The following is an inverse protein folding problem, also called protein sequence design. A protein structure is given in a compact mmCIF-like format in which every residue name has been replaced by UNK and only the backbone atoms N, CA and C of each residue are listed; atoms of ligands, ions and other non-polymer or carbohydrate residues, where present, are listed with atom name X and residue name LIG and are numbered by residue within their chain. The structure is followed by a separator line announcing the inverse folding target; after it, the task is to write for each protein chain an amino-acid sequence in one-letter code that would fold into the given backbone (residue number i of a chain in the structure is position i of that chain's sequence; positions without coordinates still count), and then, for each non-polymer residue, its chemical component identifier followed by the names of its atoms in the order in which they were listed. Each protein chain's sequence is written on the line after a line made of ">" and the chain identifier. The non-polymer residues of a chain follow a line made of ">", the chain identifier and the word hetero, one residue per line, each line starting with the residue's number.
data_IF_248240544872
#
_entry.id   IF_248240544872
#
_cell.length_a   1.000
_cell.length_b   1.000
_cell.length_c   1.000
_cell.angle_alpha   90.00
_cell.angle_beta   90.00
_cell.angle_gamma   90.00
#
_symmetry.space_group_name_H-M   'P 1'
#
loop_
_entity.id
_entity.type
_entity.pdbx_description
1 polymer ?
#
# COMPACT_ATOMS: atom_id res chain seq x y z
N UNK A 1 12.07 -11.60 2.66
CA UNK A 1 10.74 -11.64 2.69
C UNK A 1 10.27 -10.52 3.25
N UNK A 2 9.85 -9.60 2.86
CA UNK A 2 8.55 -8.34 3.68
C UNK A 2 7.83 -9.24 5.26
N UNK A 3 8.18 -8.94 6.10
CA UNK A 3 7.28 -9.71 7.60
C UNK A 3 6.36 -8.51 7.07
N UNK A 4 4.91 -8.53 7.16
CA UNK A 4 4.11 -7.90 7.81
C UNK A 4 3.20 -7.84 8.82
N UNK A 5 4.19 -7.64 9.38
CA UNK A 5 3.83 -7.72 11.06
C UNK A 5 2.85 -6.50 11.33
N UNK A 6 1.85 -5.26 10.62
CA UNK A 6 1.81 -4.14 11.23
C UNK A 6 0.31 -4.16 10.07
N UNK A 7 -0.01 -2.96 10.90
CA UNK A 7 -1.82 -2.71 9.88
C UNK A 7 -1.65 -1.14 9.62
N UNK A 8 -1.86 -0.65 8.44
CA UNK A 8 -1.70 0.67 7.96
C UNK A 8 -3.12 0.69 6.93
N UNK A 9 -3.88 2.31 7.68
CA UNK A 9 -5.34 2.75 7.28
C UNK A 9 -4.66 3.04 5.47
N UNK A 10 -5.41 2.78 4.61
CA UNK A 10 -4.95 3.44 3.40
C UNK A 10 -6.18 3.94 2.39
N UNK A 11 -6.52 4.67 2.44
CA UNK A 11 -8.06 5.41 1.86
C UNK A 11 -9.24 5.07 2.74
N UNK A 12 -9.01 4.65 4.24
CA UNK A 12 -9.73 3.70 5.27
C UNK A 12 -9.87 2.27 5.10
N UNK A 13 -8.92 2.14 4.28
CA UNK A 13 -9.05 0.39 4.15
C UNK A 13 -7.66 -0.06 4.83
N UNK A 14 -7.82 -0.79 5.83
CA UNK A 14 -6.71 -1.60 6.70
C UNK A 14 -5.87 -2.85 5.64
N UNK A 15 -4.70 -2.15 5.36
CA UNK A 15 -4.01 -2.84 4.65
C UNK A 15 -2.62 -3.73 5.67
N UNK A 16 -2.11 -4.92 5.48
CA UNK A 16 -1.05 -5.63 5.82
C UNK A 16 0.18 -4.71 5.83
N UNK A 17 1.12 -4.05 6.60
CA UNK A 17 2.33 -3.50 6.54
C UNK A 17 3.51 -3.80 7.35
N UNK A 18 4.70 -3.85 6.62
CA UNK A 18 6.14 -4.11 6.94
C UNK A 18 6.80 -3.02 6.99
N UNK A 19 7.01 -2.57 8.38
CA UNK A 19 7.39 -1.45 8.61
C UNK A 19 9.04 -1.00 8.75
N UNK A 20 9.40 -2.38 8.58
CA UNK A 20 10.99 -2.73 8.70
C UNK A 20 11.37 -2.67 7.48
N UNK A 21 10.67 -2.37 5.87
CA UNK A 21 10.82 -2.66 4.60
C UNK A 21 9.75 -1.61 4.41
N UNK A 22 9.06 -0.63 4.94
CA UNK A 22 8.38 0.48 4.23
C UNK A 22 7.39 -0.18 3.36
N UNK A 23 6.81 -1.36 3.67
CA UNK A 23 5.58 -1.52 2.23
C UNK A 23 4.35 -1.92 2.64
N UNK A 24 3.48 -1.61 2.02
CA UNK A 24 2.09 -2.67 2.49
C UNK A 24 1.82 -3.09 1.36
N UNK A 25 0.39 -4.61 1.46
CA UNK A 25 -0.64 -4.99 0.54
C UNK A 25 -1.19 -4.26 0.50
N UNK A 26 -1.75 -3.13 -0.55
CA UNK A 26 -2.57 -2.44 -1.08
C UNK A 26 -3.80 -3.38 -1.87
N UNK A 27 -4.31 -3.78 -2.16
CA UNK A 27 -6.29 -4.18 -2.81
C UNK A 27 -5.73 -3.26 -4.09
N UNK A 28 -5.35 -3.49 -5.37
CA UNK A 28 -6.11 -2.85 -6.74
C UNK A 28 -7.36 -2.49 -6.53
N UNK A 29 -7.92 -1.39 -6.92
CA UNK A 29 -8.77 -0.93 -6.95
C UNK A 29 -9.87 -1.05 -7.65
N UNK A 30 -9.70 -2.05 -8.99
CA UNK A 30 -10.16 -2.33 -10.00
C UNK A 30 -10.33 -4.44 -10.06
N UNK A 31 -9.46 -4.58 -9.91
CA UNK A 31 -9.44 -6.12 -9.78
C UNK A 31 -9.33 -6.81 -7.93
N UNK A 32 -9.05 -5.83 -7.16
CA UNK A 32 -8.71 -6.71 -5.65
C UNK A 32 -7.31 -7.40 -5.66
N UNK A 33 -6.44 -7.66 -6.84
CA UNK A 33 -5.17 -7.69 -6.19
C UNK A 33 -4.47 -7.20 -5.34
N UNK A 34 -3.67 -7.90 -4.23
CA UNK A 34 -3.14 -7.31 -3.27
C UNK A 34 -1.89 -6.91 -4.10
N UNK A 35 -0.84 -5.83 -3.75
CA UNK A 35 0.17 -5.38 -4.68
C UNK A 35 1.31 -4.86 -3.14
N UNK A 36 2.45 -5.35 -3.48
CA UNK A 36 3.32 -4.76 -2.60
C UNK A 36 4.18 -3.13 -3.15
N UNK A 37 3.28 -2.75 -1.92
CA UNK A 37 3.76 -0.91 -2.41
C UNK A 37 4.84 -0.16 -1.40
N UNK A 38 5.47 0.46 -1.66
CA UNK A 38 6.16 1.18 -0.70
C UNK A 38 5.54 2.41 -0.09
N UNK A 39 5.45 2.70 1.07
CA UNK A 39 4.19 3.68 1.96
C UNK A 39 5.44 4.70 2.49
N UNK A 40 5.15 5.47 2.44
CA UNK A 40 5.99 6.57 3.37
C UNK A 40 4.88 7.17 4.12
N UNK A 41 5.48 7.12 5.63
CA UNK A 41 4.62 7.60 6.70
C UNK A 41 5.19 8.89 7.04
N UNK A 42 4.38 9.75 6.75
CA UNK A 42 5.03 11.16 7.53
C UNK A 42 4.71 11.35 9.40
N UNK A 43 5.38 12.65 9.57
CA UNK A 43 5.22 12.59 11.55
C UNK A 43 4.06 12.59 12.64
N UNK A 44 3.15 12.57 11.26
CA UNK A 44 1.76 12.43 12.07
C UNK A 44 1.43 10.78 12.01
N UNK A 45 2.03 10.05 11.23
CA UNK A 45 1.48 8.45 10.58
C UNK A 45 0.69 8.37 9.70
N UNK A 46 0.46 9.35 8.91
CA UNK A 46 -0.08 9.44 8.05
C UNK A 46 0.60 8.63 6.67
N UNK A 47 -0.20 7.47 6.08
CA UNK A 47 0.66 6.83 5.08
C UNK A 47 0.53 7.76 3.30
N UNK A 48 1.04 7.76 2.97
CA UNK A 48 1.24 7.73 0.93
C UNK A 48 1.91 6.92 0.50
N UNK A 49 1.72 6.85 -0.93
CA UNK A 49 1.95 6.45 -1.74
C UNK A 49 2.21 7.08 -3.26
N UNK A 50 3.43 6.47 -3.63
CA UNK A 50 3.54 7.48 -5.06
C UNK A 50 2.27 7.19 -6.36
N UNK A 51 1.54 6.12 -6.23
CA UNK A 51 0.84 5.74 -7.00
C UNK A 51 1.77 4.53 -7.43
N UNK A 52 0.65 3.26 -8.25
CA UNK A 52 1.58 1.78 -8.42
C UNK A 52 0.72 1.40 -9.55
N UNK A 53 1.14 0.78 -10.59
CA UNK A 53 0.43 -0.49 -11.54
C UNK A 53 0.03 -1.69 -11.43
N UNK A 54 -0.97 -2.17 -11.08
CA UNK A 54 -1.36 -3.34 -10.68
C UNK A 54 -0.63 -4.67 -11.11
N UNK A 55 0.36 -5.14 -10.67
CA UNK A 55 1.13 -5.98 -11.47
C UNK A 55 -0.06 -7.41 -12.00
N UNK A 56 -1.15 -7.51 -11.97
CA UNK A 56 -2.10 -8.77 -12.39
C UNK A 56 -2.40 -7.93 -13.80
N UNK A 57 -3.35 -7.27 -13.41
CA UNK A 57 -4.58 -6.47 -14.58
C UNK A 57 -3.72 -4.90 -15.29
N UNK A 58 -3.01 -4.43 -14.98
CA UNK A 58 -2.04 -3.33 -15.47
C UNK A 58 -3.13 -1.91 -14.83
N UNK A 59 -4.04 -2.33 -14.26
CA UNK A 59 -4.72 -0.92 -13.74
C UNK A 59 -3.77 -0.11 -12.94
N UNK A 60 -3.86 1.41 -13.32
CA UNK A 60 -3.24 2.80 -12.46
C UNK A 60 -4.31 2.97 -11.17
N UNK A 61 -3.80 2.66 -10.06
CA UNK A 61 -3.80 2.79 -8.83
C UNK A 61 -2.93 4.19 -8.49
N UNK A 62 -4.07 5.09 -8.52
CA UNK A 62 -3.80 6.71 -8.36
C UNK A 62 -2.97 7.07 -6.79
N UNK A 63 -1.97 7.87 -6.63
CA UNK A 63 -1.03 8.18 -5.66
C UNK A 63 -1.97 8.55 -4.09
N UNK A 64 -1.92 8.45 -3.53
CA UNK A 64 -2.36 9.31 -2.01
C UNK A 64 -1.77 9.37 -0.74
N UNK A 65 -2.01 11.03 -0.30
CA UNK A 65 -0.91 11.70 0.52
C UNK A 65 -1.66 12.22 1.11
#
# INVERSE_FOLDING_TARGET
>A
MADFTATVTINGEECDYAPDAGMARIPCGNCGTLNEVEIELAADGTPSHSGFSCENCGHWNSPVS
#
